data_IF_150498103639
#
_entry.id   IF_150498103639
#
_cell.length_a   1.000
_cell.length_b   1.000
_cell.length_c   1.000
_cell.angle_alpha   90.00
_cell.angle_beta   90.00
_cell.angle_gamma   90.00
#
_symmetry.space_group_name_H-M   'P 1'
#
loop_
_entity.id
_entity.type
_entity.pdbx_description
1 polymer ?
#
# COMPACT_ATOMS: atom_id res chain seq x y z
N UNK A 1 -30.58 37.76 -33.27
CA UNK A 1 -29.26 37.99 -34.07
C UNK A 1 -28.75 37.73 -32.13
N UNK A 2 -27.97 36.55 -32.27
CA UNK A 2 -26.84 35.97 -31.74
C UNK A 2 -27.60 35.45 -30.42
N UNK A 3 -28.00 33.96 -30.33
CA UNK A 3 -27.39 32.79 -29.56
C UNK A 3 -26.44 33.13 -27.92
N UNK A 4 -27.33 32.58 -27.33
CA UNK A 4 -26.56 31.10 -26.61
C UNK A 4 -25.25 30.94 -26.65
N UNK A 5 -24.60 30.91 -25.15
CA UNK A 5 -23.85 30.41 -24.99
C UNK A 5 -22.83 31.26 -23.99
N UNK A 6 -23.11 30.93 -22.65
CA UNK A 6 -22.25 30.82 -21.51
C UNK A 6 -23.23 30.49 -20.62
N UNK A 7 -23.56 28.91 -20.55
CA UNK A 7 -23.54 28.28 -19.34
C UNK A 7 -23.32 26.68 -19.93
N UNK A 8 -22.00 26.63 -20.27
CA UNK A 8 -21.71 25.59 -20.20
C UNK A 8 -19.62 25.72 -20.64
N UNK A 9 -19.30 25.58 -19.15
CA UNK A 9 -18.03 25.09 -19.08
C UNK A 9 -18.24 23.93 -18.02
N UNK A 10 -18.89 22.87 -18.36
CA UNK A 10 -18.97 21.85 -17.64
C UNK A 10 -18.27 20.78 -17.98
N UNK A 11 -16.82 20.92 -18.41
CA UNK A 11 -16.16 19.76 -18.76
C UNK A 11 -14.92 19.61 -17.45
N UNK A 12 -14.56 18.97 -16.45
CA UNK A 12 -14.11 17.67 -17.04
C UNK A 12 -13.39 17.77 -18.05
N UNK A 13 -12.37 18.38 -17.44
CA UNK A 13 -10.88 18.74 -18.26
C UNK A 13 -10.19 18.08 -16.88
N UNK A 14 -9.12 16.98 -16.57
CA UNK A 14 -8.27 17.05 -16.07
C UNK A 14 -7.01 18.27 -15.85
N UNK A 15 -7.55 19.19 -15.32
CA UNK A 15 -6.46 19.96 -15.27
C UNK A 15 -5.51 19.22 -14.25
N UNK A 16 -4.51 18.59 -14.85
CA UNK A 16 -3.34 18.23 -14.09
C UNK A 16 -2.46 19.56 -13.57
N UNK A 17 -2.16 19.86 -12.41
CA UNK A 17 -1.58 21.13 -11.98
C UNK A 17 -0.26 21.35 -13.21
N UNK A 18 0.15 22.49 -13.42
CA UNK A 18 1.64 22.46 -13.85
C UNK A 18 2.69 21.82 -13.26
N UNK A 19 3.36 21.04 -14.36
CA UNK A 19 4.40 20.41 -13.39
C UNK A 19 5.38 20.96 -12.84
N UNK A 20 5.26 22.53 -12.85
CA UNK A 20 6.36 23.36 -12.31
C UNK A 20 5.20 23.45 -10.88
N UNK A 21 4.50 23.46 -10.18
CA UNK A 21 3.43 23.79 -9.65
C UNK A 21 3.75 21.99 -8.64
N UNK A 22 4.10 20.79 -9.36
CA UNK A 22 4.16 19.77 -8.43
C UNK A 22 5.66 19.68 -7.95
N UNK A 23 6.75 20.10 -9.04
CA UNK A 23 8.01 20.42 -8.34
C UNK A 23 8.43 20.92 -7.52
N UNK A 24 7.47 22.12 -7.03
CA UNK A 24 7.12 23.06 -5.93
C UNK A 24 6.78 22.44 -4.99
N UNK A 25 5.62 21.61 -5.08
CA UNK A 25 5.36 21.23 -3.98
C UNK A 25 6.25 19.73 -3.16
N UNK A 26 6.94 19.11 -3.95
CA UNK A 26 7.82 17.96 -3.53
C UNK A 26 9.06 18.62 -2.87
N UNK A 27 9.63 19.74 -3.44
CA UNK A 27 10.40 20.28 -3.30
C UNK A 27 10.10 21.16 -1.38
N UNK A 28 9.37 21.64 -1.69
CA UNK A 28 8.69 22.76 -0.63
C UNK A 28 8.87 21.25 0.82
N UNK A 29 8.20 20.13 0.41
CA UNK A 29 8.66 18.43 1.90
C UNK A 29 9.75 18.87 1.78
N UNK A 30 10.77 18.70 0.84
CA UNK A 30 12.17 18.56 1.03
C UNK A 30 13.01 19.06 1.99
N UNK A 31 12.62 20.54 1.54
CA UNK A 31 13.24 22.13 2.36
C UNK A 31 12.64 21.94 3.59
N UNK A 32 11.52 21.59 3.86
CA UNK A 32 10.32 22.15 5.44
C UNK A 32 11.47 21.61 6.43
N UNK A 33 11.58 22.85 7.28
CA UNK A 33 12.33 22.43 8.46
C UNK A 33 11.14 22.00 9.74
N UNK A 34 11.94 21.25 10.69
CA UNK A 34 11.40 20.66 11.40
C UNK A 34 10.39 21.35 12.66
N UNK A 35 10.48 22.40 12.81
CA UNK A 35 9.52 23.86 12.96
C UNK A 35 8.09 23.88 12.43
N UNK A 36 8.10 23.98 11.16
CA UNK A 36 6.77 23.95 10.24
C UNK A 36 6.66 22.40 9.65
N UNK A 37 7.21 21.35 9.89
CA UNK A 37 6.70 19.74 9.37
C UNK A 37 5.01 20.01 9.92
N UNK A 38 4.35 20.33 11.02
CA UNK A 38 3.17 20.20 11.49
C UNK A 38 2.03 20.99 10.51
N UNK A 39 2.33 22.51 9.57
CA UNK A 39 1.84 23.21 9.51
C UNK A 39 1.62 22.55 7.67
N UNK A 40 3.07 22.35 7.44
CA UNK A 40 3.28 21.39 5.99
C UNK A 40 2.02 19.77 5.91
N UNK A 41 2.37 19.02 6.95
CA UNK A 41 1.44 18.16 7.29
C UNK A 41 0.05 18.02 7.34
N UNK A 42 -0.46 19.51 7.72
CA UNK A 42 -1.55 19.88 7.76
C UNK A 42 -2.33 20.19 6.35
N UNK A 43 -1.46 21.06 5.31
CA UNK A 43 -1.38 21.19 4.07
C UNK A 43 -1.50 19.81 2.91
N UNK A 44 -0.56 18.62 3.37
CA UNK A 44 -0.76 17.97 2.39
C UNK A 44 -2.23 17.23 2.58
N UNK A 45 -2.16 17.03 4.01
CA UNK A 45 -3.30 16.50 4.65
C UNK A 45 -4.87 16.98 3.60
N UNK A 46 -4.93 18.35 3.95
CA UNK A 46 -6.24 19.03 2.82
C UNK A 46 -5.89 19.00 1.57
N UNK A 47 -4.78 18.85 0.72
CA UNK A 47 -4.66 18.12 -0.56
C UNK A 47 -4.87 16.86 -0.97
N UNK A 48 -4.99 15.86 0.17
CA UNK A 48 -5.32 14.43 0.12
C UNK A 48 -6.73 14.48 0.78
N UNK A 49 -7.32 14.91 1.57
CA UNK A 49 -8.60 14.55 1.54
C UNK A 49 -9.31 15.81 1.48
N UNK A 50 -9.35 17.02 1.34
CA UNK A 50 -10.01 17.95 1.64
C UNK A 50 -9.96 18.52 3.18
N UNK A 51 -10.95 19.33 3.21
CA UNK A 51 -11.77 19.93 4.32
C UNK A 51 -12.69 20.35 4.18
N UNK A 52 -13.44 21.40 5.30
CA UNK A 52 -14.62 22.13 5.26
C UNK A 52 -15.12 23.04 4.83
N UNK A 53 -13.44 23.33 4.40
CA UNK A 53 -13.99 24.65 3.43
C UNK A 53 -13.01 24.84 1.85
N UNK A 54 -11.98 23.63 1.83
CA UNK A 54 -11.45 23.40 0.85
C UNK A 54 -11.26 21.46 -0.09
N UNK A 55 -12.02 21.60 -0.76
CA UNK A 55 -12.01 20.34 -1.40
C UNK A 55 -10.82 19.93 -1.80
N UNK A 56 -10.82 18.26 -1.64
CA UNK A 56 -9.45 17.38 -2.22
C UNK A 56 -9.22 18.01 -3.39
N UNK A 57 -7.85 17.90 -3.42
CA UNK A 57 -7.01 18.55 -4.88
C UNK A 57 -7.68 17.24 -6.23
N UNK A 58 -8.05 17.76 -7.35
CA UNK A 58 -8.47 16.83 -8.39
C UNK A 58 -7.26 16.44 -8.64
N UNK A 59 -6.06 16.85 -8.79
CA UNK A 59 -4.42 16.28 -9.89
C UNK A 59 -4.46 15.42 -8.61
N UNK A 60 -4.08 14.04 -9.00
CA UNK A 60 -3.82 12.80 -8.60
C UNK A 60 -1.91 12.96 -8.38
N UNK A 61 -1.14 13.73 -9.07
CA UNK A 61 0.30 14.00 -8.84
C UNK A 61 0.26 14.70 -7.75
N UNK A 62 -1.06 15.86 -7.54
CA UNK A 62 -0.92 16.18 -6.22
C UNK A 62 -1.02 15.84 -4.91
N UNK A 63 -2.31 14.81 -5.07
CA UNK A 63 -2.65 13.58 -4.26
C UNK A 63 -1.06 12.94 -3.72
N UNK A 64 -0.95 12.13 -5.31
CA UNK A 64 0.32 11.47 -4.79
C UNK A 64 1.84 11.76 -4.14
N UNK A 65 2.10 13.60 -4.46
CA UNK A 65 2.92 13.82 -4.12
C UNK A 65 2.65 14.26 -2.59
N UNK A 66 1.76 14.66 -2.13
CA UNK A 66 1.30 15.04 -0.75
C UNK A 66 0.90 13.96 0.17
N UNK A 67 0.66 12.50 -0.35
CA UNK A 67 0.62 11.06 0.37
C UNK A 67 2.30 10.64 0.84
N UNK A 68 3.30 10.87 -0.43
CA UNK A 68 4.57 10.35 -0.25
C UNK A 68 5.13 11.65 0.80
N UNK A 69 4.87 12.91 1.20
CA UNK A 69 5.51 13.69 1.76
C UNK A 69 5.14 13.48 3.01
N UNK A 70 3.76 13.10 3.23
CA UNK A 70 3.48 12.85 4.88
C UNK A 70 4.17 11.09 5.28
N UNK A 71 4.19 10.50 4.58
CA UNK A 71 4.80 9.21 4.78
C UNK A 71 6.73 9.61 4.83
N UNK A 72 7.31 10.47 4.33
CA UNK A 72 8.71 11.16 4.33
C UNK A 72 8.93 11.76 5.33
N UNK A 73 7.17 12.73 6.41
CA UNK A 73 7.51 12.97 7.61
C UNK A 73 7.88 12.74 8.98
N UNK A 74 7.48 11.01 8.62
CA UNK A 74 7.98 9.97 9.57
C UNK A 74 6.69 10.21 10.88
N UNK A 75 7.17 9.67 12.60
CA UNK A 75 6.36 9.94 13.71
C UNK A 75 6.20 11.24 13.76
N UNK A 76 4.99 11.04 14.58
CA UNK A 76 4.14 12.90 15.02
C UNK A 76 3.48 12.91 16.09
N UNK A 77 2.91 13.57 16.54
CA UNK A 77 1.81 13.99 17.71
C UNK A 77 0.85 13.26 17.14
N UNK A 78 0.05 13.98 15.76
CA UNK A 78 -0.43 13.65 15.14
C UNK A 78 -0.91 12.40 14.47
N UNK A 79 0.19 11.51 14.71
CA UNK A 79 0.11 9.84 13.88
C UNK A 79 -0.95 9.24 13.57
N UNK A 80 -2.19 9.25 14.24
CA UNK A 80 -3.00 8.60 14.60
C UNK A 80 -3.85 9.11 13.02
N UNK A 81 -3.59 10.56 13.08
CA UNK A 81 -4.47 11.46 11.68
C UNK A 81 -3.85 11.19 10.57
N UNK A 82 -2.48 11.13 10.78
CA UNK A 82 -1.95 10.74 9.52
C UNK A 82 -2.28 9.52 9.20
N UNK A 83 -1.95 8.19 9.55
CA UNK A 83 -2.53 7.11 9.48
C UNK A 83 -3.64 7.26 8.89
N UNK A 84 -4.90 7.85 9.31
CA UNK A 84 -6.20 7.37 8.80
C UNK A 84 -6.03 8.37 7.34
N UNK A 85 -5.35 9.61 7.16
CA UNK A 85 -5.35 10.48 5.88
C UNK A 85 -4.49 9.08 5.34
N UNK A 86 -3.55 8.57 5.30
CA UNK A 86 -2.98 7.37 4.36
C UNK A 86 -3.66 6.19 4.09
N UNK A 87 -5.00 6.00 4.59
CA UNK A 87 -5.56 4.68 4.26
C UNK A 87 -6.69 5.08 3.82
N UNK A 88 -7.32 6.16 3.63
CA UNK A 88 -7.92 6.89 2.39
C UNK A 88 -7.90 6.72 1.08
N UNK A 89 -7.07 6.92 0.43
CA UNK A 89 -5.87 7.43 -0.53
C UNK A 89 -5.53 5.44 -1.21
N UNK A 90 -5.58 4.58 -0.57
CA UNK A 90 -5.55 2.93 -0.70
C UNK A 90 -6.82 2.78 -1.54
N UNK A 91 -7.77 3.77 -1.70
CA UNK A 91 -9.03 2.86 -2.72
C UNK A 91 -9.38 4.66 -3.42
N UNK A 92 -8.11 5.36 -3.62
CA UNK A 92 -8.37 6.52 -4.93
C UNK A 92 -8.33 6.04 -6.18
N UNK A 93 -8.87 6.43 -7.05
CA UNK A 93 -9.31 6.70 -8.38
C UNK A 93 -7.65 5.96 -8.72
N UNK A 94 -7.22 6.72 -8.40
CA UNK A 94 -5.56 7.01 -9.32
C UNK A 94 -4.59 5.56 -8.73
N UNK A 95 -3.91 5.27 -9.63
CA UNK A 95 -2.99 3.70 -9.49
C UNK A 95 -2.15 4.49 -8.97
N UNK A 96 -1.19 5.68 -9.23
CA UNK A 96 -0.07 5.55 -8.38
C UNK A 96 -0.63 6.52 -7.14
N UNK A 97 -1.69 7.37 -6.64
CA UNK A 97 -1.98 7.52 -5.78
C UNK A 97 -1.58 6.50 -4.63
N UNK A 98 -2.75 5.47 -4.97
CA UNK A 98 -2.69 4.17 -4.14
C UNK A 98 -1.35 3.75 -4.26
N UNK A 99 -0.32 3.51 -5.13
CA UNK A 99 0.71 3.12 -4.92
C UNK A 99 1.59 3.88 -4.11
N UNK A 100 1.62 5.60 -3.81
CA UNK A 100 2.28 6.21 -2.88
C UNK A 100 1.52 5.98 -1.41
N UNK A 101 0.02 5.91 -1.28
CA UNK A 101 -0.63 5.58 0.05
C UNK A 101 0.34 4.26 0.45
N UNK A 102 0.17 3.42 0.08
CA UNK A 102 1.14 2.21 0.22
C UNK A 102 2.23 2.18 0.54
N UNK A 103 3.01 2.74 0.33
CA UNK A 103 4.03 3.03 0.40
C UNK A 103 4.66 3.58 1.41
N UNK A 104 3.52 5.10 1.78
CA UNK A 104 3.86 5.88 2.68
C UNK A 104 3.56 5.59 4.37
N UNK A 105 2.85 4.32 4.30
CA UNK A 105 2.35 3.25 5.35
C UNK A 105 3.25 2.21 5.78
N UNK A 106 4.36 2.01 5.29
CA UNK A 106 5.56 1.25 5.16
C UNK A 106 6.51 2.40 5.22
N UNK A 107 6.59 3.22 5.68
CA UNK A 107 7.66 4.42 5.85
C UNK A 107 7.23 5.31 7.20
N UNK A 108 6.07 5.05 7.88
CA UNK A 108 5.69 5.46 8.78
C UNK A 108 6.56 4.98 9.92
N UNK A 109 6.98 5.69 11.09
CA UNK A 109 7.75 5.42 12.14
C UNK A 109 6.43 4.64 13.11
N UNK A 110 6.84 3.59 13.96
CA UNK A 110 5.79 3.08 14.66
C UNK A 110 6.38 2.98 16.16
N UNK A 111 6.43 3.05 17.35
CA UNK A 111 6.95 3.48 18.45
C UNK A 111 6.97 1.54 19.31
N UNK A 112 6.21 1.19 18.72
CA UNK A 112 6.83 -0.34 18.98
C UNK A 112 5.64 -1.34 18.26
N UNK A 113 6.16 -2.71 18.71
CA UNK A 113 5.91 -3.81 17.79
C UNK A 113 4.72 -3.62 18.40
N UNK A 114 3.55 -3.41 19.58
CA UNK A 114 2.54 -3.34 19.98
C UNK A 114 2.07 -2.08 19.65
N UNK A 115 2.16 -1.07 19.09
CA UNK A 115 1.49 0.25 18.16
C UNK A 115 0.66 -0.46 17.51
N UNK A 116 -0.62 0.48 17.94
CA UNK A 116 -2.09 0.12 17.42
C UNK A 116 -2.23 0.90 16.24
N UNK A 117 -1.05 1.97 15.55
CA UNK A 117 -1.39 1.94 14.49
C UNK A 117 -0.33 0.85 13.09
N UNK A 118 0.52 0.49 14.05
CA UNK A 118 1.18 -0.21 13.55
C UNK A 118 0.23 -1.84 13.15
N UNK A 119 -0.18 -2.02 14.21
CA UNK A 119 -1.57 -3.34 13.80
C UNK A 119 -2.40 -2.85 13.06
N UNK A 120 -2.99 -1.73 12.85
CA UNK A 120 -3.92 -1.35 11.86
C UNK A 120 -3.14 -1.40 10.24
N UNK A 121 -2.07 -0.57 10.17
CA UNK A 121 -1.34 -0.83 8.98
C UNK A 121 -1.27 -2.17 8.37
N UNK A 122 -0.86 -3.23 9.15
CA UNK A 122 -0.71 -4.78 8.73
C UNK A 122 -1.83 -4.84 8.61
N UNK A 123 -2.84 -5.04 9.58
CA UNK A 123 -4.26 -5.99 8.88
C UNK A 123 -4.98 -5.03 7.64
N UNK A 124 -5.01 -3.64 7.16
CA UNK A 124 -5.08 -3.04 6.25
C UNK A 124 -4.75 -3.50 4.93
N UNK A 125 -3.62 -3.17 5.37
CA UNK A 125 -2.71 -3.88 3.67
C UNK A 125 -2.94 -4.99 3.37
N UNK A 126 -2.39 -6.55 4.35
CA UNK A 126 -3.09 -7.37 4.30
C UNK A 126 -4.45 -7.54 3.52
N UNK A 127 -5.70 -7.10 4.36
CA UNK A 127 -6.95 -7.24 3.51
C UNK A 127 -7.02 -6.15 2.44
N UNK A 128 -6.50 -5.63 2.09
CA UNK A 128 -6.62 -5.04 0.99
C UNK A 128 -5.78 -5.70 -0.50
N UNK A 129 -5.12 -6.24 -0.06
CA UNK A 129 -4.04 -7.26 -1.19
C UNK A 129 -4.93 -8.57 -1.76
N UNK A 130 -5.22 -8.94 -0.57
CA UNK A 130 -6.36 -10.37 -0.96
C UNK A 130 -7.42 -10.49 -0.67
N UNK A 131 -8.09 -9.97 0.52
CA UNK A 131 -9.36 -9.85 1.49
C UNK A 131 -10.22 -9.20 0.81
N UNK A 132 -9.78 -7.85 0.49
CA UNK A 132 -11.08 -7.46 0.17
C UNK A 132 -11.57 -7.71 -1.35
N UNK A 133 -12.99 -8.58 -1.66
CA UNK A 133 -13.41 -9.11 -2.84
C UNK A 133 -14.38 -8.68 -2.55
N UNK A 134 -15.13 -8.13 -4.31
CA UNK A 134 -16.15 -8.17 -4.61
C UNK A 134 -17.68 -9.09 -4.52
N UNK A 135 -18.73 -9.02 -4.84
CA UNK A 135 -20.22 -9.86 -4.20
C UNK A 135 -19.73 -10.95 -5.30
N UNK A 136 -18.86 -11.12 -6.04
CA UNK A 136 -18.22 -12.09 -7.27
C UNK A 136 -17.25 -13.07 -6.54
N UNK A 137 -16.72 -12.48 -5.74
CA UNK A 137 -15.58 -12.89 -5.20
C UNK A 137 -13.99 -12.59 -5.66
N UNK A 138 -14.17 -11.53 -6.76
CA UNK A 138 -12.85 -11.20 -7.23
C UNK A 138 -11.81 -9.98 -6.63
N UNK A 139 -10.96 -10.14 -6.16
CA UNK A 139 -10.32 -9.39 -5.46
C UNK A 139 -10.57 -7.92 -5.96
N UNK A 140 -10.58 -6.74 -4.97
CA UNK A 140 -11.03 -5.22 -4.78
C UNK A 140 -9.49 -4.47 -5.52
N UNK A 141 -8.41 -4.92 -5.22
CA UNK A 141 -7.26 -5.15 -6.14
C UNK A 141 -7.10 -5.75 -7.06
N UNK A 142 -6.80 -5.34 -8.01
CA UNK A 142 -6.01 -6.31 -9.33
C UNK A 142 -4.64 -5.83 -10.00
N UNK A 143 -4.11 -4.32 -9.61
CA UNK A 143 -3.16 -4.04 -10.46
C UNK A 143 -2.40 -4.51 -9.35
N UNK A 144 -0.93 -5.08 -10.04
CA UNK A 144 0.19 -5.77 -9.46
C UNK A 144 1.41 -4.78 -9.02
N UNK A 145 1.41 -3.78 -9.34
CA UNK A 145 2.16 -2.65 -8.86
C UNK A 145 1.50 -2.36 -6.92
N UNK A 146 0.40 -2.07 -7.33
CA UNK A 146 -0.32 -1.74 -5.84
C UNK A 146 0.19 -2.93 -4.88
N UNK A 147 -0.66 -3.60 -5.33
CA UNK A 147 -0.13 -5.23 -4.43
C UNK A 147 1.15 -5.28 -3.66
N UNK A 148 1.71 -4.98 -4.75
CA UNK A 148 3.36 -5.02 -4.19
C UNK A 148 4.17 -4.05 -3.64
N UNK A 149 3.39 -3.24 -4.12
CA UNK A 149 4.02 -2.04 -2.99
C UNK A 149 3.08 -2.38 -1.49
N UNK A 150 1.96 -2.57 -1.49
CA UNK A 150 1.72 -3.17 -0.25
C UNK A 150 2.06 -4.24 0.62
N UNK A 151 2.61 -5.17 -0.15
CA UNK A 151 3.81 -6.19 -0.10
C UNK A 151 4.78 -5.65 0.61
N UNK A 152 5.74 -4.78 -0.03
CA UNK A 152 6.81 -4.38 0.49
C UNK A 152 6.57 -3.13 1.70
N UNK A 153 5.65 -2.63 1.64
CA UNK A 153 5.27 -1.89 2.99
C UNK A 153 5.00 -3.45 4.67
N UNK A 154 4.75 -3.95 4.29
CA UNK A 154 4.68 -4.97 4.84
C UNK A 154 5.77 -5.66 5.31
N UNK A 155 6.74 -5.48 4.49
CA UNK A 155 8.07 -5.99 4.72
C UNK A 155 8.82 -5.20 5.73
N UNK A 156 8.93 -3.68 5.09
CA UNK A 156 9.00 -2.74 5.94
C UNK A 156 8.72 -2.63 7.06
N UNK A 157 7.38 -2.33 7.71
CA UNK A 157 6.68 -2.90 8.84
C UNK A 157 7.66 -3.94 9.48
N UNK A 158 7.61 -5.07 8.89
CA UNK A 158 8.30 -6.19 9.57
C UNK A 158 7.83 -6.91 10.75
N UNK A 159 8.28 -7.90 11.45
CA UNK A 159 7.85 -8.51 12.59
C UNK A 159 6.77 -9.54 12.26
N UNK A 160 6.53 -10.58 13.10
CA UNK A 160 5.95 -11.86 12.95
C UNK A 160 4.57 -11.54 12.50
N UNK A 161 4.07 -10.78 12.71
CA UNK A 161 2.48 -10.19 12.65
C UNK A 161 2.59 -9.87 11.04
N UNK A 162 3.41 -8.97 10.85
CA UNK A 162 3.61 -8.60 9.65
C UNK A 162 4.22 -10.11 8.94
N UNK A 163 4.69 -10.99 8.99
CA UNK A 163 4.94 -12.06 8.13
C UNK A 163 4.19 -13.15 8.07
N UNK A 164 3.14 -13.23 9.20
CA UNK A 164 1.98 -13.78 9.32
C UNK A 164 0.69 -13.29 8.35
N UNK A 165 0.75 -11.91 8.44
CA UNK A 165 0.44 -11.20 7.03
C UNK A 165 0.67 -11.75 5.59
N UNK A 166 2.36 -11.56 5.75
CA UNK A 166 2.69 -12.08 3.91
C UNK A 166 2.15 -13.63 3.92
N UNK A 167 2.06 -14.80 4.69
CA UNK A 167 1.82 -15.72 4.70
C UNK A 167 0.62 -16.36 4.67
N UNK A 168 -0.48 -15.17 4.93
CA UNK A 168 -2.06 -15.26 4.47
C UNK A 168 -2.35 -14.50 3.53
N UNK A 169 -1.60 -13.97 2.81
CA UNK A 169 -1.40 -13.21 1.63
C UNK A 169 -0.95 -14.23 0.82
N UNK A 170 -0.06 -14.94 0.97
CA UNK A 170 0.65 -15.91 -0.32
C UNK A 170 -0.39 -17.81 -0.07
N UNK A 171 -1.29 -17.40 0.80
CA UNK A 171 -2.20 -18.63 1.10
C UNK A 171 -3.23 -18.44 0.14
N UNK A 172 -3.76 -17.28 0.27
CA UNK A 172 -4.92 -16.75 -0.57
C UNK A 172 -4.46 -16.70 -2.36
N UNK A 173 -3.51 -16.55 -2.75
CA UNK A 173 -2.88 -16.04 -3.85
C UNK A 173 -3.03 -17.60 -4.66
N UNK A 174 -2.25 -18.86 -3.83
CA UNK A 174 -2.14 -20.10 -3.85
C UNK A 174 -4.18 -20.37 -4.45
N UNK A 175 -4.57 -19.96 -3.46
CA UNK A 175 -5.85 -20.75 -3.22
C UNK A 175 -6.59 -19.94 -4.51
N UNK A 176 -6.26 -18.81 -4.64
CA UNK A 176 -7.13 -18.30 -5.79
C UNK A 176 -6.90 -18.74 -7.41
N UNK A 177 -5.13 -19.36 -7.29
CA UNK A 177 -4.42 -20.02 -8.58
C UNK A 177 -5.09 -21.24 -9.37
N UNK A 178 -5.36 -21.80 -8.02
CA UNK A 178 -6.00 -23.46 -7.90
C UNK A 178 -7.96 -23.66 -8.43
N UNK A 179 -8.55 -22.33 -8.00
CA UNK A 179 -9.60 -21.66 -8.63
C UNK A 179 -9.54 -21.57 -9.93
N UNK A 180 -8.10 -21.26 -10.50
CA UNK A 180 -8.16 -20.02 -11.80
C UNK A 180 -7.79 -21.61 -12.92
N UNK A 181 -7.26 -22.43 -12.31
CA UNK A 181 -6.44 -23.32 -13.05
C UNK A 181 -7.93 -24.07 -14.13
N UNK A 182 -9.24 -23.75 -14.46
CA UNK A 182 -10.09 -24.01 -15.21
C UNK A 182 -10.14 -22.82 -15.74
N UNK A 183 -9.74 -21.49 -15.97
CA UNK A 183 -10.15 -20.18 -16.36
C UNK A 183 -8.83 -19.66 -16.75
N UNK A 184 -8.78 -19.15 -18.75
CA UNK A 184 -7.76 -18.80 -19.40
C UNK A 184 -6.95 -17.61 -18.74
N UNK A 185 -7.48 -16.69 -17.55
CA UNK A 185 -6.67 -15.44 -17.20
C UNK A 185 -6.56 -15.09 -15.91
N UNK A 186 -5.05 -15.28 -15.37
CA UNK A 186 -4.74 -14.41 -14.00
C UNK A 186 -2.91 -15.17 -13.94
N UNK A 187 -2.39 -16.10 -14.20
CA UNK A 187 -1.72 -16.79 -13.60
C UNK A 187 0.18 -15.88 -13.78
N UNK A 188 0.04 -15.36 -14.16
CA UNK A 188 1.79 -14.63 -14.18
C UNK A 188 2.03 -13.30 -13.70
N UNK A 189 0.77 -12.62 -12.68
CA UNK A 189 1.04 -11.58 -11.76
C UNK A 189 0.38 -12.21 -10.64
N UNK A 190 -0.09 -12.99 -10.23
CA UNK A 190 -0.39 -13.82 -8.84
C UNK A 190 0.87 -14.59 -8.58
N UNK A 191 1.60 -15.44 -9.56
CA UNK A 191 2.98 -16.23 -9.06
C UNK A 191 3.78 -14.91 -8.47
N UNK A 192 4.05 -14.01 -9.24
CA UNK A 192 5.14 -12.78 -8.93
C UNK A 192 4.67 -12.38 -8.26
N UNK A 193 3.71 -12.20 -7.34
CA UNK A 193 3.26 -11.78 -5.92
C UNK A 193 3.54 -12.77 -4.79
N UNK A 194 3.49 -13.87 -5.09
CA UNK A 194 3.80 -15.15 -4.11
C UNK A 194 4.98 -15.55 -4.25
N UNK A 195 6.50 -15.00 -5.18
CA UNK A 195 7.45 -15.04 -5.10
C UNK A 195 7.84 -13.82 -4.50
N UNK A 196 7.55 -13.07 -4.35
CA UNK A 196 6.89 -11.57 -3.76
C UNK A 196 7.36 -11.80 -2.06
N UNK A 197 5.82 -12.48 -1.76
CA UNK A 197 5.16 -13.10 -0.19
C UNK A 197 7.00 -13.91 0.08
N UNK A 198 7.05 -14.54 -0.57
CA UNK A 198 8.32 -15.83 -0.16
C UNK A 198 9.56 -15.07 0.21
N UNK A 199 9.57 -13.80 -0.83
CA UNK A 199 11.26 -13.13 -0.58
C UNK A 199 10.88 -12.19 1.16
N UNK A 200 9.77 -11.99 1.06
CA UNK A 200 9.62 -11.26 2.00
C UNK A 200 9.35 -11.83 3.35
N UNK A 201 8.63 -13.28 3.25
CA UNK A 201 9.07 -13.99 4.48
C UNK A 201 10.19 -14.25 5.11
N UNK A 202 11.01 -14.93 4.02
CA UNK A 202 12.99 -15.26 4.08
C UNK A 202 13.09 -14.08 4.83
N UNK A 203 13.34 -12.47 4.20
CA UNK A 203 13.74 -11.52 4.95
C UNK A 203 13.37 -11.54 6.10
N UNK A 204 12.11 -11.55 6.63
CA UNK A 204 11.26 -11.10 8.23
C UNK A 204 11.68 -12.67 9.38
N UNK A 205 11.33 -13.92 8.64
CA UNK A 205 12.25 -15.26 9.61
C UNK A 205 13.73 -15.20 9.74
N UNK A 206 14.55 -14.69 8.65
CA UNK A 206 15.91 -14.91 8.40
C UNK A 206 16.09 -16.03 8.02
N UNK A 207 15.15 -16.94 7.17
CA UNK A 207 15.50 -18.25 6.29
C UNK A 207 16.17 -17.70 5.27
N UNK A 208 17.52 -18.00 4.81
CA UNK A 208 18.17 -18.22 3.77
C UNK A 208 17.72 -18.56 2.38
N UNK A 209 18.15 -17.91 1.74
CA UNK A 209 17.27 -17.93 0.20
C UNK A 209 17.58 -19.54 -0.55
N UNK A 210 19.07 -20.10 0.49
CA UNK A 210 19.21 -21.48 -0.16
C UNK A 210 18.14 -22.40 0.51
N UNK A 211 17.75 -21.89 1.70
CA UNK A 211 16.89 -23.35 2.59
C UNK A 211 15.63 -22.95 1.71
N UNK A 212 15.15 -21.95 1.98
CA UNK A 212 13.75 -21.72 0.72
C UNK A 212 13.94 -22.53 -0.01
N UNK A 213 14.46 -22.30 -0.65
CA UNK A 213 14.98 -22.83 -2.36
C UNK A 213 15.01 -24.24 -2.57
N UNK A 214 15.76 -24.70 -1.36
CA UNK A 214 15.65 -26.37 -1.14
C UNK A 214 14.65 -26.94 -0.42
N UNK A 215 14.01 -26.53 0.33
CA UNK A 215 12.26 -26.67 0.87
C UNK A 215 11.48 -26.99 -0.83
N UNK A 216 11.38 -25.46 -1.27
CA UNK A 216 10.54 -25.46 -3.20
C UNK A 216 11.07 -26.56 -3.86
N UNK A 217 12.32 -26.87 -3.62
CA UNK A 217 12.45 -28.03 -4.56
C UNK A 217 12.40 -29.35 -3.66
N UNK A 218 12.34 -29.55 -2.82
CA UNK A 218 11.98 -30.66 -1.98
C UNK A 218 10.45 -30.90 -2.08
N UNK A 219 9.91 -30.32 -2.29
CA UNK A 219 8.03 -29.78 -1.99
C UNK A 219 7.66 -30.09 -3.48
N UNK A 220 6.78 -30.85 -3.91
CA UNK A 220 6.90 -31.14 -5.56
C UNK A 220 5.14 -29.27 -5.79
N UNK A 221 4.41 -29.84 -3.69
CA UNK A 221 3.54 -28.92 -4.00
C UNK A 221 3.52 -27.91 -3.43
N UNK A 222 3.61 -26.66 -4.06
CA UNK A 222 2.97 -24.69 -3.31
C UNK A 222 2.47 -24.80 -2.21
N UNK A 223 1.38 -25.33 -1.98
CA UNK A 223 1.01 -25.53 -0.43
C UNK A 223 1.39 -26.24 0.50
N UNK A 224 2.33 -27.10 0.27
CA UNK A 224 3.39 -27.95 0.98
C UNK A 224 4.53 -26.99 1.70
N UNK A 225 5.08 -26.13 0.84
CA UNK A 225 6.01 -24.54 0.89
C UNK A 225 5.29 -23.75 1.86
N UNK A 226 4.37 -23.31 1.36
CA UNK A 226 3.51 -22.04 2.09
C UNK A 226 3.30 -22.53 3.75
N UNK A 227 3.10 -24.09 3.86
CA UNK A 227 2.75 -24.70 5.33
C UNK A 227 3.92 -25.06 6.21
N UNK A 228 5.31 -24.84 5.11
CA UNK A 228 6.55 -24.66 5.67
C UNK A 228 6.76 -23.42 6.30
N UNK A 229 6.39 -22.30 6.02
CA UNK A 229 6.39 -21.20 6.47
C UNK A 229 5.96 -20.43 7.90
N UNK A 230 4.46 -21.48 7.85
CA UNK A 230 3.82 -21.24 9.21
C UNK A 230 4.57 -21.65 10.21
N UNK A 231 5.45 -22.40 10.03
CA UNK A 231 6.48 -23.14 11.18
C UNK A 231 7.83 -22.76 11.68
N UNK A 232 8.39 -21.59 10.36
CA UNK A 232 9.04 -20.81 10.46
C UNK A 232 8.73 -19.29 11.38
N UNK A 233 7.28 -19.02 11.07
CA UNK A 233 6.94 -17.69 11.63
C UNK A 233 6.89 -18.17 13.01
N UNK A 234 6.34 -19.52 13.53
CA UNK A 234 5.61 -19.97 14.78
C UNK A 234 7.63 -19.74 15.90
N UNK A 235 8.32 -20.37 15.51
CA UNK A 235 9.70 -19.69 15.90
C UNK A 235 10.02 -18.56 15.87
N UNK A 236 9.66 -17.62 14.98
CA UNK A 236 10.23 -16.32 15.82
C UNK A 236 9.14 -15.52 17.09
N UNK A 237 10.17 -14.43 17.86
CA UNK A 237 9.79 -14.20 19.43
C UNK A 237 8.47 -13.00 19.29
N UNK A 238 7.60 -13.78 20.04
CA UNK A 238 6.44 -12.90 20.32
C UNK A 238 6.44 -11.51 20.66
N UNK A 239 7.55 -11.05 20.66
CA UNK A 239 7.63 -10.29 21.44
C UNK A 239 7.87 -8.60 20.17
#
# INVERSE_FOLDING_TARGET
MILLLMISTLLAGCRNAPEEDRKDLWRDVQDTPDTERETTRARLRTIIAGDVNVPRDEDPHMRATAVQGLGEFGDAEDGELILETLMGPLADENVLVRIESAIALGKLEYTSRTDARRVTSIIRLRNRIAFDRDETGRPFETEFLVRSAMLNSLIAIGGRDAAAALYDVASRLNSDLEDVEGALFTSATDRGLLDRCFEGLAILTGVSEEEAAQNRFENDDLSAHIDWWAERISEMSEN
#
